data_IF_546601017440
#
_entry.id   IF_546601017440
#
_cell.length_a   1.000
_cell.length_b   1.000
_cell.length_c   1.000
_cell.angle_alpha   90.00
_cell.angle_beta   90.00
_cell.angle_gamma   90.00
#
_symmetry.space_group_name_H-M   'P 1'
#
loop_
_entity.id
_entity.type
_entity.pdbx_description
1 polymer ?
#
# COMPACT_ATOMS: atom_id res chain seq x y z
N UNK A 1 23.65 -29.38 -9.60
CA UNK A 1 22.92 -30.60 -9.56
C UNK A 1 21.49 -30.27 -9.71
N UNK A 2 21.12 -31.00 -10.16
CA UNK A 2 19.07 -30.25 -10.92
C UNK A 2 18.48 -31.61 -10.69
N UNK A 3 17.74 -31.83 -9.29
CA UNK A 3 16.89 -32.51 -8.89
C UNK A 3 15.81 -32.60 -9.67
N UNK A 4 15.71 -33.38 -10.80
CA UNK A 4 14.24 -33.48 -11.76
C UNK A 4 13.56 -34.57 -10.77
N UNK A 5 11.86 -33.77 -10.57
CA UNK A 5 10.99 -34.53 -10.00
C UNK A 5 9.97 -35.12 -11.33
N UNK A 6 10.10 -36.61 -10.93
CA UNK A 6 9.38 -37.32 -11.78
C UNK A 6 7.75 -37.71 -11.65
N UNK A 7 6.98 -37.15 -12.39
CA UNK A 7 5.54 -37.46 -12.29
C UNK A 7 5.15 -38.92 -13.24
N UNK A 8 4.60 -39.67 -12.25
CA UNK A 8 4.34 -40.95 -12.66
C UNK A 8 3.00 -40.97 -13.46
N UNK A 9 2.89 -41.04 -14.80
CA UNK A 9 1.61 -41.30 -15.27
C UNK A 9 1.13 -43.08 -15.00
N UNK A 10 0.25 -43.41 -14.94
CA UNK A 10 -0.40 -45.11 -14.44
C UNK A 10 -0.86 -44.91 -15.77
N UNK A 11 -0.54 -45.62 -16.47
CA UNK A 11 -1.38 -46.57 -18.07
C UNK A 11 -1.99 -47.86 -17.58
N UNK A 12 -3.29 -47.34 -17.28
CA UNK A 12 -3.94 -49.21 -17.28
C UNK A 12 -3.98 -49.44 -18.75
N UNK A 13 -3.59 -50.94 -19.01
CA UNK A 13 -3.68 -51.68 -20.45
C UNK A 13 -5.17 -52.23 -20.50
N UNK A 14 -6.17 -52.29 -21.22
CA UNK A 14 -7.63 -53.02 -21.49
C UNK A 14 -6.67 -54.07 -22.23
N UNK A 15 -6.70 -55.62 -21.53
CA UNK A 15 -6.11 -56.81 -22.51
C UNK A 15 -8.03 -57.05 -22.44
N UNK A 16 -8.30 -57.36 -24.35
CA UNK A 16 -9.46 -57.95 -24.93
C UNK A 16 -9.64 -59.11 -24.67
N UNK A 17 -10.61 -59.56 -24.69
CA UNK A 17 -11.15 -61.11 -24.72
C UNK A 17 -12.85 -60.88 -25.39
N UNK A 18 -12.47 -61.59 -26.76
CA UNK A 18 -13.59 -61.97 -27.37
C UNK A 18 -14.47 -62.97 -27.04
N UNK A 19 -15.86 -63.04 -26.45
CA UNK A 19 -16.60 -64.31 -26.33
C UNK A 19 -18.02 -63.78 -27.39
N UNK A 20 -18.15 -64.99 -28.50
CA UNK A 20 -19.26 -65.16 -28.93
C UNK A 20 -20.56 -65.57 -28.56
N UNK A 21 -21.57 -65.34 -28.35
CA UNK A 21 -22.65 -66.13 -28.05
C UNK A 21 -24.01 -65.91 -27.19
N UNK A 22 -25.17 -65.52 -27.78
CA UNK A 22 -26.02 -65.68 -26.97
C UNK A 22 -27.32 -64.17 -27.17
N UNK A 23 -27.80 -63.95 -27.87
CA UNK A 23 -29.04 -63.21 -28.02
C UNK A 23 -29.83 -63.87 -26.84
N UNK A 24 -29.89 -62.73 -26.02
CA UNK A 24 -30.83 -62.69 -24.77
C UNK A 24 -31.60 -61.44 -25.22
N UNK A 25 -32.85 -61.27 -25.28
CA UNK A 25 -33.78 -60.12 -25.71
C UNK A 25 -34.26 -60.16 -23.89
N UNK A 26 -33.29 -59.26 -23.10
CA UNK A 26 -33.73 -59.02 -21.70
C UNK A 26 -35.01 -57.96 -21.88
N UNK A 27 -36.17 -57.89 -20.99
CA UNK A 27 -36.87 -56.57 -21.29
C UNK A 27 -36.55 -55.56 -20.89
N UNK A 28 -36.56 -54.23 -21.88
CA UNK A 28 -36.12 -52.79 -21.60
C UNK A 28 -36.58 -52.36 -19.96
N UNK A 29 -35.98 -52.63 -18.95
CA UNK A 29 -36.22 -51.66 -17.38
C UNK A 29 -36.38 -50.29 -18.58
N UNK A 30 -37.67 -50.11 -18.16
CA UNK A 30 -37.75 -48.51 -18.53
C UNK A 30 -37.09 -47.36 -17.17
N UNK A 31 -35.89 -47.02 -17.81
CA UNK A 31 -35.23 -45.97 -16.79
C UNK A 31 -36.41 -45.24 -16.12
N UNK A 32 -36.80 -45.25 -15.02
CA UNK A 32 -37.69 -44.16 -14.60
C UNK A 32 -36.89 -42.38 -14.45
N UNK A 33 -38.14 -42.05 -15.36
CA UNK A 33 -37.26 -40.51 -15.85
C UNK A 33 -36.83 -39.88 -14.41
N UNK A 34 -35.53 -39.73 -14.17
CA UNK A 34 -35.07 -38.93 -13.14
C UNK A 34 -35.69 -37.02 -12.81
N UNK A 35 -36.43 -37.19 -11.28
CA UNK A 35 -36.80 -36.33 -11.10
C UNK A 35 -36.37 -35.04 -10.51
N UNK A 36 -36.93 -33.50 -11.37
CA UNK A 36 -36.14 -32.49 -11.54
C UNK A 36 -36.23 -32.06 -9.53
N UNK A 37 -34.85 -31.91 -10.06
CA UNK A 37 -34.04 -31.48 -8.41
C UNK A 37 -33.34 -29.93 -8.18
N UNK A 38 -33.76 -29.19 -7.02
CA UNK A 38 -33.20 -28.18 -7.10
C UNK A 38 -32.13 -28.27 -6.25
N UNK A 39 -31.28 -27.49 -6.63
CA UNK A 39 -30.09 -27.13 -4.69
C UNK A 39 -30.58 -26.77 -3.88
N UNK A 40 -31.15 -27.13 -2.41
CA UNK A 40 -31.64 -27.11 -1.25
C UNK A 40 -31.39 -26.09 -0.80
N UNK A 41 -29.73 -25.72 -0.53
CA UNK A 41 -29.45 -24.55 -0.13
C UNK A 41 -27.93 -24.21 -0.77
N UNK A 42 -27.49 -23.18 -0.26
CA UNK A 42 -26.68 -22.42 -0.94
C UNK A 42 -25.86 -21.26 -0.08
N UNK A 43 -24.74 -21.30 0.30
CA UNK A 43 -24.06 -20.42 1.17
C UNK A 43 -22.71 -19.60 0.18
N UNK A 44 -23.21 -18.49 0.72
CA UNK A 44 -22.08 -16.95 -0.29
C UNK A 44 -21.77 -15.98 0.30
N UNK A 45 -20.81 -15.77 0.23
CA UNK A 45 -20.11 -14.62 0.82
C UNK A 45 -20.61 -13.10 -0.19
N UNK A 46 -20.42 -12.11 0.80
CA UNK A 46 -21.06 -10.93 0.01
C UNK A 46 -19.91 -10.40 -1.00
N UNK A 47 -20.77 -9.75 -1.85
CA UNK A 47 -19.65 -9.68 -2.97
C UNK A 47 -19.63 -10.49 -4.33
N UNK A 48 -19.56 -12.29 -3.72
CA UNK A 48 -18.94 -13.10 -4.45
C UNK A 48 -20.35 -13.75 -4.84
N UNK A 49 -20.18 -14.66 -6.01
CA UNK A 49 -21.01 -15.75 -6.59
C UNK A 49 -20.99 -16.77 -6.60
N UNK A 50 -22.59 -17.85 -6.63
CA UNK A 50 -21.96 -19.00 -6.06
C UNK A 50 -23.39 -19.51 -7.58
N UNK A 51 -23.77 -20.67 -7.77
CA UNK A 51 -24.34 -21.17 -8.61
C UNK A 51 -25.93 -22.37 -8.18
N UNK A 52 -26.82 -21.83 -8.65
CA UNK A 52 -28.21 -22.61 -8.16
C UNK A 52 -28.18 -23.59 -9.24
N UNK A 53 -28.22 -24.87 -9.24
CA UNK A 53 -28.38 -25.74 -10.38
C UNK A 53 -29.59 -26.52 -10.28
N UNK A 54 -30.47 -26.58 -11.05
CA UNK A 54 -31.94 -27.40 -11.24
C UNK A 54 -31.22 -28.53 -12.83
N UNK A 55 -31.56 -29.51 -11.47
CA UNK A 55 -31.47 -31.27 -12.45
C UNK A 55 -31.91 -31.63 -12.88
N UNK A 56 -31.94 -32.69 -14.27
CA UNK A 56 -33.26 -33.37 -15.04
C UNK A 56 -34.70 -32.47 -15.21
N UNK A 57 -33.73 -30.96 -15.72
CA UNK A 57 -35.18 -30.51 -16.60
C UNK A 57 -34.91 -30.10 -17.75
N UNK A 58 -35.48 -30.23 -18.94
CA UNK A 58 -35.86 -29.87 -20.38
C UNK A 58 -37.06 -28.58 -20.76
N UNK A 59 -37.94 -28.11 -19.37
CA UNK A 59 -38.38 -27.17 -20.11
C UNK A 59 -38.05 -25.74 -19.47
N UNK A 60 -38.63 -24.88 -20.19
CA UNK A 60 -38.52 -23.43 -19.73
C UNK A 60 -38.68 -23.03 -17.97
N UNK A 61 -37.95 -21.95 -17.37
CA UNK A 61 -37.72 -22.30 -15.85
C UNK A 61 -37.58 -20.36 -16.29
N UNK A 62 -38.38 -19.90 -14.93
CA UNK A 62 -38.71 -18.82 -14.37
C UNK A 62 -37.86 -18.48 -13.14
N UNK A 63 -36.63 -17.76 -12.81
CA UNK A 63 -35.95 -17.84 -11.64
C UNK A 63 -36.92 -16.51 -11.28
N UNK A 64 -37.19 -16.26 -9.88
CA UNK A 64 -37.20 -15.17 -9.13
C UNK A 64 -36.84 -15.29 -7.41
N UNK A 65 -36.71 -13.84 -6.95
CA UNK A 65 -36.51 -14.11 -5.47
C UNK A 65 -37.76 -13.93 -4.73
N UNK A 66 -37.72 -14.76 -3.93
CA UNK A 66 -39.48 -15.06 -3.37
C UNK A 66 -39.38 -14.24 -1.53
N UNK A 67 -38.00 -13.61 -1.16
CA UNK A 67 -37.81 -13.66 0.13
C UNK A 67 -36.24 -13.22 -0.01
N UNK A 68 -35.97 -11.33 0.96
CA UNK A 68 -34.50 -11.60 0.78
C UNK A 68 -34.26 -10.94 -0.21
N UNK A 69 -35.03 -10.34 -1.40
CA UNK A 69 -34.57 -9.92 -2.58
C UNK A 69 -33.18 -8.45 -2.40
N UNK A 70 -32.99 -8.00 -1.34
CA UNK A 70 -32.30 -7.00 -1.02
C UNK A 70 -30.38 -7.87 -0.76
N UNK A 71 -30.48 -8.46 -0.08
CA UNK A 71 -29.88 -9.42 -0.05
C UNK A 71 -28.47 -10.05 -1.01
N UNK A 72 -29.27 -10.63 -2.00
CA UNK A 72 -29.14 -10.89 -3.43
C UNK A 72 -29.45 -10.44 -4.67
N UNK A 73 -28.56 -11.04 -6.14
CA UNK A 73 -29.00 -10.65 -7.06
C UNK A 73 -28.71 -11.90 -8.27
N UNK A 74 -29.61 -11.52 -9.11
CA UNK A 74 -29.93 -13.53 -9.47
C UNK A 74 -29.49 -13.00 -11.33
N UNK A 75 -28.25 -13.26 -11.49
CA UNK A 75 -27.97 -13.40 -13.24
C UNK A 75 -27.40 -14.69 -13.57
N UNK A 76 -27.42 -14.96 -15.65
CA UNK A 76 -27.31 -15.89 -16.26
C UNK A 76 -28.16 -17.02 -16.05
N UNK A 77 -29.43 -16.79 -16.27
CA UNK A 77 -30.43 -17.63 -15.43
C UNK A 77 -30.73 -18.59 -16.75
N UNK A 78 -31.19 -19.92 -16.83
CA UNK A 78 -31.07 -21.02 -17.73
C UNK A 78 -32.19 -22.20 -17.54
N UNK A 79 -32.00 -23.33 -18.28
CA UNK A 79 -33.18 -23.83 -17.75
C UNK A 79 -32.40 -24.71 -16.86
N UNK A 80 -31.35 -24.80 -16.58
CA UNK A 80 -30.54 -25.85 -15.54
C UNK A 80 -29.54 -24.98 -14.20
N UNK A 81 -30.06 -23.60 -14.36
CA UNK A 81 -29.47 -23.02 -13.17
C UNK A 81 -29.77 -21.40 -13.34
N UNK A 82 -29.05 -20.75 -12.12
CA UNK A 82 -28.73 -19.27 -11.88
C UNK A 82 -27.59 -19.12 -11.14
N UNK A 83 -27.21 -18.35 -11.62
CA UNK A 83 -25.89 -17.48 -10.55
C UNK A 83 -26.74 -16.51 -10.03
N UNK A 84 -26.34 -16.49 -8.33
CA UNK A 84 -26.62 -15.41 -7.17
C UNK A 84 -25.57 -14.98 -6.73
N UNK A 85 -25.49 -13.69 -6.64
CA UNK A 85 -24.39 -12.67 -6.25
C UNK A 85 -25.22 -12.60 -4.66
N UNK A 86 -24.14 -12.60 -3.70
CA UNK A 86 -24.40 -11.94 -2.40
C UNK A 86 -24.22 -10.79 -2.18
N UNK A 87 -25.01 -9.85 -1.86
CA UNK A 87 -24.97 -8.26 -1.77
C UNK A 87 -25.06 -7.45 0.08
N UNK A 88 -25.81 -8.38 0.49
CA UNK A 88 -26.19 -8.10 2.03
C UNK A 88 -26.24 -9.36 2.82
N UNK A 89 -25.25 -9.64 4.12
CA UNK A 89 -25.24 -10.48 4.87
C UNK A 89 -26.86 -10.94 5.16
N UNK A 90 -27.47 -12.04 5.65
CA UNK A 90 -28.82 -12.31 5.49
C UNK A 90 -29.38 -13.59 4.79
N UNK A 91 -30.73 -13.89 4.63
CA UNK A 91 -31.32 -15.20 4.03
C UNK A 91 -31.98 -14.85 3.04
N UNK A 92 -32.03 -15.61 1.90
CA UNK A 92 -33.03 -15.41 0.72
C UNK A 92 -33.65 -16.24 0.30
N UNK A 93 -34.40 -16.36 -0.51
CA UNK A 93 -35.19 -17.84 -0.93
C UNK A 93 -35.53 -17.45 -2.63
N UNK A 94 -34.47 -18.74 -3.24
CA UNK A 94 -34.87 -18.49 -4.76
C UNK A 94 -35.66 -19.26 -5.44
N UNK A 95 -36.69 -19.01 -5.96
CA UNK A 95 -37.88 -19.99 -6.66
C UNK A 95 -37.23 -20.30 -8.35
N UNK A 96 -36.98 -21.42 -8.43
CA UNK A 96 -37.58 -21.91 -9.92
C UNK A 96 -38.87 -22.08 -10.19
N UNK A 97 -39.35 -21.45 -10.97
CA UNK A 97 -41.23 -22.46 -11.22
C UNK A 97 -40.63 -22.52 -13.05
N UNK A 98 -41.18 -23.98 -13.08
CA UNK A 98 -40.98 -25.26 -13.82
C UNK A 98 -42.77 -25.35 -14.24
N UNK A 99 -43.34 -25.15 -15.17
CA UNK A 99 -45.03 -25.14 -15.00
C UNK A 99 -45.86 -24.43 -14.24
N UNK A 100 -46.44 -25.79 -13.32
CA UNK A 100 -47.09 -25.31 -12.41
C UNK A 100 -46.13 -25.45 -11.34
N UNK A 101 -44.82 -26.51 -11.10
CA UNK A 101 -44.41 -26.73 -10.34
C UNK A 101 -43.75 -25.52 -9.57
N UNK A 102 -43.04 -25.54 -8.37
CA UNK A 102 -42.43 -24.18 -7.70
C UNK A 102 -41.47 -25.10 -6.80
N UNK A 103 -39.85 -25.06 -7.41
CA UNK A 103 -38.45 -25.41 -6.55
C UNK A 103 -38.14 -24.13 -5.92
N UNK A 104 -37.67 -24.66 -4.26
CA UNK A 104 -37.10 -23.50 -3.89
C UNK A 104 -35.54 -23.66 -3.06
N UNK A 105 -34.75 -23.10 -3.36
CA UNK A 105 -33.37 -23.29 -2.94
C UNK A 105 -33.40 -21.87 -1.81
N UNK A 106 -32.93 -22.18 -0.49
CA UNK A 106 -32.52 -21.13 0.16
C UNK A 106 -31.02 -20.45 0.13
N UNK A 107 -30.91 -19.10 0.25
CA UNK A 107 -29.71 -18.55 0.20
C UNK A 107 -28.79 -18.23 1.26
N UNK A 108 -27.55 -18.44 1.93
CA UNK A 108 -27.67 -17.47 3.29
C UNK A 108 -25.86 -17.16 2.44
N UNK A 109 -26.19 -15.47 2.93
CA UNK A 109 -25.01 -14.54 2.25
C UNK A 109 -24.88 -14.39 3.84
N UNK A 110 -23.60 -14.46 3.68
CA UNK A 110 -22.45 -14.20 5.08
C UNK A 110 -21.32 -13.19 4.57
N UNK A 111 -21.23 -12.31 5.90
CA UNK A 111 -20.61 -11.29 5.40
C UNK A 111 -19.09 -12.13 5.28
N UNK A 112 -18.19 -11.54 4.38
CA UNK A 112 -16.80 -12.61 4.21
C UNK A 112 -16.16 -12.48 5.51
N UNK A 113 -16.19 -13.53 6.24
CA UNK A 113 -15.40 -13.65 7.29
C UNK A 113 -13.90 -13.67 6.80
N UNK A 114 -13.14 -12.07 7.28
CA UNK A 114 -12.53 -11.28 7.20
C UNK A 114 -11.29 -12.75 7.69
N UNK A 115 -10.85 -13.40 7.01
CA UNK A 115 -9.73 -14.31 7.07
C UNK A 115 -8.56 -13.22 7.80
N UNK A 116 -8.29 -13.69 8.99
CA UNK A 116 -7.79 -12.95 10.24
C UNK A 116 -6.21 -12.95 8.98
N UNK A 117 -6.03 -11.45 8.63
CA UNK A 117 -4.72 -10.89 7.73
C UNK A 117 -3.99 -11.11 8.58
N UNK A 118 -3.01 -12.42 7.88
CA UNK A 118 -1.29 -12.00 8.62
C UNK A 118 -0.88 -11.16 8.76
N UNK A 119 -1.16 -10.23 7.73
CA UNK A 119 -0.45 -9.02 8.28
C UNK A 119 -0.88 -8.14 9.49
N UNK A 120 -2.08 -8.02 9.47
CA UNK A 120 -3.15 -7.37 10.82
C UNK A 120 -2.42 -8.12 11.55
N UNK A 121 -2.67 -9.29 11.89
CA UNK A 121 -2.22 -9.92 13.62
C UNK A 121 -0.85 -9.70 13.62
N UNK A 122 -0.15 -9.46 12.73
CA UNK A 122 1.33 -8.35 12.99
C UNK A 122 1.43 -7.24 13.02
N UNK A 123 0.02 -6.36 13.31
CA UNK A 123 -0.07 -5.55 12.94
C UNK A 123 0.32 -4.40 12.47
N UNK A 124 0.68 -5.23 10.76
CA UNK A 124 0.84 -4.25 9.73
C UNK A 124 -0.57 -3.81 8.79
N UNK A 125 -0.49 -2.37 8.28
CA UNK A 125 -1.38 -1.83 7.76
C UNK A 125 -0.91 -1.83 6.06
N UNK A 126 -2.43 -2.79 5.29
CA UNK A 126 -2.00 -2.52 3.38
C UNK A 126 -3.52 -2.65 3.22
N UNK A 127 -3.27 -2.04 1.93
CA UNK A 127 -4.27 -1.76 1.01
C UNK A 127 -5.37 -2.89 0.72
N UNK A 128 -5.06 -3.91 1.04
CA UNK A 128 -5.80 -5.16 1.06
C UNK A 128 -6.39 -5.39 2.65
N UNK A 129 -6.30 -5.01 3.75
CA UNK A 129 -6.76 -4.77 5.38
C UNK A 129 -7.27 -3.88 5.46
N UNK A 130 -7.34 -2.57 4.87
CA UNK A 130 -7.78 -1.57 5.12
C UNK A 130 -9.14 -1.70 6.05
N UNK A 131 -10.31 -2.53 5.54
CA UNK A 131 -11.77 -2.72 6.37
C UNK A 131 -11.31 -3.54 7.53
N UNK A 132 -10.45 -4.08 7.56
CA UNK A 132 -10.18 -5.40 8.73
C UNK A 132 -10.27 -4.39 10.09
N UNK A 133 -9.17 -3.05 9.63
CA UNK A 133 -8.73 -2.12 10.82
C UNK A 133 -9.57 -0.98 10.84
N UNK A 134 -10.80 -1.04 10.05
CA UNK A 134 -11.72 0.39 9.88
C UNK A 134 -10.97 1.27 9.50
N UNK A 135 -10.11 1.38 8.52
CA UNK A 135 -9.35 2.45 8.04
C UNK A 135 -10.10 2.77 6.94
N UNK A 136 -10.30 4.36 6.74
CA UNK A 136 -10.93 5.00 5.31
C UNK A 136 -9.95 5.13 4.28
N UNK A 137 -9.95 5.32 3.14
CA UNK A 137 -9.15 5.79 1.95
C UNK A 137 -9.08 6.95 1.74
N UNK A 138 -10.48 8.01 2.40
CA UNK A 138 -10.03 9.21 1.66
C UNK A 138 -10.63 10.11 3.11
N UNK A 139 -10.45 11.14 3.03
CA UNK A 139 -10.69 12.35 3.66
C UNK A 139 -9.62 12.56 5.17
N UNK A 140 -10.17 12.86 5.81
CA UNK A 140 -9.34 12.77 7.32
C UNK A 140 -9.41 11.06 7.98
N UNK A 141 -7.91 10.44 7.97
CA UNK A 141 -8.14 9.56 8.36
C UNK A 141 -7.52 9.00 9.83
N UNK A 142 -7.71 7.64 10.53
CA UNK A 142 -7.32 8.02 11.87
C UNK A 142 -6.93 5.82 11.57
N UNK A 143 -5.66 5.94 11.93
CA UNK A 143 -4.80 4.62 12.47
C UNK A 143 -4.90 4.51 13.21
N UNK A 144 -5.37 2.85 13.70
CA UNK A 144 -6.08 2.81 14.94
C UNK A 144 -4.59 2.19 15.32
N UNK A 145 -4.80 2.09 17.30
CA UNK A 145 -3.73 1.34 17.77
C UNK A 145 -3.05 -0.23 17.61
N UNK A 146 -2.58 -0.36 17.63
CA UNK A 146 -1.88 -1.98 17.29
C UNK A 146 -1.61 -2.00 16.29
N UNK A 147 -1.88 -1.34 15.10
CA UNK A 147 -0.84 -0.95 13.99
C UNK A 147 0.73 -0.31 14.12
N UNK A 148 1.53 -1.05 13.81
CA UNK A 148 2.79 -0.89 14.06
C UNK A 148 3.63 -0.79 12.56
N UNK A 149 3.52 -0.81 11.59
CA UNK A 149 3.77 -0.84 10.36
C UNK A 149 2.02 -0.06 9.31
N UNK A 150 2.72 0.95 8.56
CA UNK A 150 2.24 0.95 7.21
C UNK A 150 2.86 0.45 6.37
N UNK A 151 2.26 -0.34 5.38
CA UNK A 151 3.05 -0.79 4.22
C UNK A 151 3.60 0.00 3.41
N UNK A 152 4.23 -0.24 2.03
CA UNK A 152 3.87 0.11 1.27
C UNK A 152 2.98 0.47 0.16
N UNK A 153 2.76 1.72 -0.41
CA UNK A 153 2.09 2.31 -1.37
C UNK A 153 0.78 2.10 -0.91
N UNK A 154 0.44 2.28 0.63
CA UNK A 154 -1.15 2.35 1.42
C UNK A 154 -1.81 2.87 0.95
N UNK A 155 -1.79 4.12 0.68
CA UNK A 155 -2.42 5.41 0.71
C UNK A 155 -1.62 5.84 -0.67
N UNK A 156 -0.80 5.42 -1.38
CA UNK A 156 -0.53 6.32 -2.83
C UNK A 156 -1.58 6.24 -4.14
N UNK A 157 -1.31 6.78 -4.88
CA UNK A 157 -2.42 7.25 -5.70
C UNK A 157 -3.26 5.63 -6.62
N UNK A 158 -3.95 5.44 -5.87
CA UNK A 158 -4.82 5.12 -6.61
C UNK A 158 -5.95 6.05 -6.54
N UNK A 159 -6.86 6.41 -7.65
CA UNK A 159 -7.87 7.55 -8.04
C UNK A 159 -8.44 7.85 -6.90
N UNK A 160 -8.80 7.54 -5.69
CA UNK A 160 -9.36 7.38 -4.41
C UNK A 160 -8.44 7.86 -3.55
N UNK A 161 -7.07 8.02 -3.50
CA UNK A 161 -6.55 8.21 -2.45
C UNK A 161 -5.86 9.83 -2.51
N UNK A 162 -5.65 10.24 -3.70
CA UNK A 162 -5.72 11.64 -3.87
C UNK A 162 -6.55 12.67 -2.49
N UNK A 163 -7.57 12.12 -2.13
CA UNK A 163 -8.80 12.05 -1.19
C UNK A 163 -8.08 12.30 0.28
N UNK A 164 -6.60 12.52 0.63
CA UNK A 164 -6.69 12.56 1.88
C UNK A 164 -5.91 13.12 2.61
N UNK A 165 -6.60 14.30 3.03
CA UNK A 165 -5.82 15.58 3.57
C UNK A 165 -5.42 15.60 5.08
N UNK A 166 -5.73 14.49 6.02
CA UNK A 166 -4.94 14.62 7.08
C UNK A 166 -5.22 12.91 7.48
N UNK A 167 -4.25 12.99 8.66
CA UNK A 167 -4.01 11.26 9.34
C UNK A 167 -3.28 11.91 10.38
N UNK A 168 -4.20 11.13 11.48
CA UNK A 168 -4.18 10.47 12.60
C UNK A 168 -3.38 9.28 13.12
N UNK A 169 -1.63 9.22 13.66
CA UNK A 169 -0.89 7.85 13.54
C UNK A 169 -1.45 7.41 14.87
N UNK A 170 -1.13 6.45 15.17
CA UNK A 170 -1.51 5.75 16.51
C UNK A 170 0.47 5.88 17.20
N UNK A 171 0.03 5.49 18.46
CA UNK A 171 1.28 5.33 19.16
C UNK A 171 2.33 4.19 19.16
N UNK A 172 1.77 3.53 18.65
CA UNK A 172 2.26 1.42 18.20
C UNK A 172 2.85 1.87 16.89
N UNK A 173 2.77 3.02 16.11
CA UNK A 173 3.69 2.87 14.92
C UNK A 173 5.23 2.63 14.92
N UNK A 174 5.75 2.11 14.56
CA UNK A 174 7.06 2.07 14.04
C UNK A 174 7.92 2.34 12.51
N UNK A 175 7.08 2.06 12.15
CA UNK A 175 7.46 1.73 10.44
C UNK A 175 6.38 2.47 9.51
N UNK A 176 6.89 3.19 8.80
CA UNK A 176 5.93 3.73 7.48
C UNK A 176 6.74 3.46 6.26
N UNK A 177 5.86 3.20 5.33
CA UNK A 177 6.83 1.96 4.56
C UNK A 177 6.80 2.87 2.75
N UNK A 178 7.36 2.07 1.93
CA UNK A 178 7.85 3.38 0.69
C UNK A 178 6.56 3.51 0.29
N UNK A 179 6.66 4.97 -0.12
CA UNK A 179 5.63 5.74 -0.91
C UNK A 179 3.78 5.73 -0.26
N UNK A 180 4.06 5.35 1.25
CA UNK A 180 2.73 5.25 1.99
C UNK A 180 1.70 6.04 1.95
N UNK A 181 2.08 7.42 1.55
CA UNK A 181 1.62 8.95 1.96
C UNK A 181 1.54 9.31 0.85
N UNK A 182 2.60 8.93 -0.12
CA UNK A 182 3.13 10.09 -1.32
C UNK A 182 1.89 10.61 -2.23
N UNK A 183 2.08 11.68 -2.72
CA UNK A 183 0.58 12.64 -3.31
C UNK A 183 -0.40 12.40 -2.65
N UNK A 184 -0.73 12.18 -1.44
CA UNK A 184 -1.72 12.68 -0.67
C UNK A 184 -2.04 14.25 -0.51
N UNK A 185 -2.98 15.03 -0.09
CA UNK A 185 -3.59 16.16 0.58
C UNK A 185 -3.24 16.28 1.68
N UNK A 186 -1.83 15.91 2.28
CA UNK A 186 -1.80 15.60 3.92
C UNK A 186 -0.93 17.51 4.26
N UNK A 187 -1.62 18.05 5.03
CA UNK A 187 -1.49 19.49 5.34
C UNK A 187 -0.16 19.22 7.01
N UNK A 188 -0.65 18.47 7.67
CA UNK A 188 -0.16 18.51 9.14
C UNK A 188 -0.18 17.12 9.19
N UNK A 189 0.73 17.01 10.13
CA UNK A 189 1.24 15.43 10.42
C UNK A 189 2.44 15.29 11.50
N UNK A 190 1.69 14.55 12.32
CA UNK A 190 1.94 14.43 14.02
C UNK A 190 2.59 12.72 13.65
N UNK A 191 3.81 12.90 13.89
CA UNK A 191 4.82 11.72 14.30
C UNK A 191 5.19 11.04 15.57
N UNK A 192 4.86 9.58 15.39
CA UNK A 192 4.38 9.60 17.23
C UNK A 192 6.11 9.24 17.26
N UNK A 193 6.29 9.04 18.86
CA UNK A 193 7.89 9.00 19.13
C UNK A 193 8.11 7.62 19.25
N UNK A 194 7.27 6.46 18.94
CA UNK A 194 7.46 5.41 18.37
C UNK A 194 8.33 5.07 17.22
N UNK A 195 8.13 5.69 15.97
CA UNK A 195 8.89 6.03 14.91
C UNK A 195 9.87 5.89 14.75
N UNK A 196 10.83 4.51 13.95
CA UNK A 196 11.55 3.98 13.99
C UNK A 196 12.51 4.16 12.28
N UNK A 197 11.28 4.04 11.48
CA UNK A 197 11.98 3.82 10.19
C UNK A 197 10.62 4.85 9.35
N UNK A 198 11.13 5.78 8.42
CA UNK A 198 10.22 6.33 7.06
C UNK A 198 10.79 6.08 5.88
N UNK A 199 10.16 4.88 5.03
CA UNK A 199 10.35 4.64 3.94
C UNK A 199 10.90 5.52 2.65
N UNK A 200 11.09 5.07 1.19
CA UNK A 200 11.36 6.09 0.32
C UNK A 200 10.07 6.18 -0.04
N UNK A 201 10.37 7.94 -0.39
CA UNK A 201 9.62 8.45 -0.81
C UNK A 201 7.62 8.96 -0.27
N UNK A 202 8.30 8.60 1.29
CA UNK A 202 6.78 7.75 2.47
C UNK A 202 5.73 9.30 2.50
N UNK A 203 6.21 10.71 2.40
CA UNK A 203 5.32 11.64 1.94
C UNK A 203 5.75 12.67 0.47
N UNK A 204 6.22 11.97 -0.03
CA UNK A 204 6.91 12.98 -1.54
C UNK A 204 5.51 13.21 -1.66
N UNK A 205 5.23 14.82 -2.30
CA UNK A 205 4.50 15.66 -2.54
C UNK A 205 3.27 15.61 -2.29
N UNK A 206 3.31 16.10 -1.03
CA UNK A 206 2.34 15.89 0.27
C UNK A 206 2.17 17.76 -0.26
N UNK A 207 1.24 18.13 0.97
CA UNK A 207 0.81 19.56 1.22
C UNK A 207 1.30 19.99 2.73
N UNK A 208 2.56 19.13 3.25
CA UNK A 208 2.87 19.02 4.56
C UNK A 208 3.34 20.30 4.92
N UNK A 209 2.92 21.47 5.88
CA UNK A 209 3.37 22.64 5.78
C UNK A 209 4.50 22.86 6.72
N UNK A 210 4.38 22.21 8.25
CA UNK A 210 5.44 22.00 9.17
C UNK A 210 5.89 20.63 9.31
N UNK A 211 7.48 20.19 10.09
CA UNK A 211 7.50 18.78 10.10
C UNK A 211 8.91 19.04 11.33
N UNK A 212 8.03 17.84 12.03
CA UNK A 212 9.08 18.01 13.46
C UNK A 212 9.34 16.07 13.31
N UNK A 213 10.30 15.81 12.61
CA UNK A 213 10.92 14.43 12.79
C UNK A 213 11.40 13.98 14.53
N UNK A 214 10.72 13.02 14.93
CA UNK A 214 10.88 12.66 16.13
C UNK A 214 12.86 11.95 16.38
N UNK A 215 13.09 12.04 17.83
CA UNK A 215 14.47 11.76 18.23
C UNK A 215 14.63 10.06 18.05
N UNK A 216 13.49 9.40 17.80
CA UNK A 216 13.57 8.09 17.69
C UNK A 216 13.88 7.55 16.42
N UNK A 217 13.81 8.06 15.80
CA UNK A 217 14.04 7.92 14.24
C UNK A 217 15.30 7.95 13.56
N UNK A 218 16.03 6.43 13.36
CA UNK A 218 17.10 5.82 12.96
C UNK A 218 17.18 6.04 11.58
N UNK A 219 16.20 5.86 10.49
CA UNK A 219 16.02 5.53 9.16
C UNK A 219 15.26 6.31 8.44
N UNK A 220 14.84 6.97 7.42
CA UNK A 220 14.71 7.79 6.20
C UNK A 220 15.45 7.50 4.96
N UNK A 221 14.60 7.12 4.06
CA UNK A 221 14.38 6.15 2.80
C UNK A 221 15.03 7.92 2.01
N UNK A 222 15.15 7.56 0.22
CA UNK A 222 15.37 8.46 -0.18
C UNK A 222 14.27 9.78 -0.43
N UNK A 223 14.00 10.31 -1.09
CA UNK A 223 13.03 11.64 -1.11
C UNK A 223 12.10 11.72 -0.12
N UNK A 224 12.11 10.97 0.77
CA UNK A 224 10.70 10.46 1.88
C UNK A 224 10.21 11.68 2.13
N UNK A 225 10.65 13.14 2.00
CA UNK A 225 9.46 14.60 1.94
C UNK A 225 9.51 15.26 0.50
N UNK A 226 10.42 14.45 -0.51
CA UNK A 226 10.90 15.49 -1.86
C UNK A 226 9.76 16.32 -2.44
N UNK A 227 9.39 17.23 -3.25
CA UNK A 227 8.06 17.75 -3.57
C UNK A 227 7.18 18.41 -2.71
N UNK A 228 7.50 18.47 -1.51
CA UNK A 228 6.57 19.25 -0.40
C UNK A 228 6.51 20.65 -0.93
N UNK A 229 5.67 21.06 -1.75
CA UNK A 229 6.00 22.87 -2.30
C UNK A 229 5.78 23.55 -1.06
N UNK A 230 4.72 23.13 0.31
CA UNK A 230 4.32 24.04 0.80
C UNK A 230 4.97 24.09 2.30
N UNK A 231 6.13 22.86 2.21
CA UNK A 231 6.98 22.80 3.51
C UNK A 231 7.61 24.39 4.33
N UNK A 232 7.46 24.66 5.12
CA UNK A 232 8.04 26.01 5.70
C UNK A 232 9.31 25.79 6.99
N UNK A 233 9.04 24.83 7.38
CA UNK A 233 9.84 24.10 8.30
C UNK A 233 10.11 22.67 8.44
N UNK A 234 11.25 22.01 8.91
CA UNK A 234 11.60 21.12 9.33
C UNK A 234 12.99 20.76 10.40
N UNK A 235 12.69 20.02 11.33
CA UNK A 235 13.73 19.77 12.64
C UNK A 235 13.65 18.31 12.75
N UNK A 236 15.42 18.11 12.39
CA UNK A 236 15.69 16.63 12.04
C UNK A 236 16.30 16.09 13.32
N UNK A 237 16.51 15.25 13.79
CA UNK A 237 16.78 14.10 14.95
C UNK A 237 18.44 13.81 14.38
N UNK A 238 18.99 14.04 15.86
CA UNK A 238 20.26 13.94 15.41
C UNK A 238 20.79 12.32 15.60
N UNK A 239 19.28 11.47 16.01
CA UNK A 239 19.61 10.01 15.84
C UNK A 239 19.94 9.23 14.67
N UNK A 240 19.65 9.87 13.58
CA UNK A 240 19.61 9.47 12.29
C UNK A 240 21.30 8.77 11.94
N UNK A 241 21.47 7.21 11.94
CA UNK A 241 22.09 6.31 11.43
C UNK A 241 22.27 5.83 10.12
N UNK A 242 21.05 6.28 8.90
CA UNK A 242 20.52 5.91 7.37
C UNK A 242 19.56 7.13 7.24
N UNK A 243 20.25 7.60 6.45
CA UNK A 243 19.43 8.96 5.71
C UNK A 243 19.54 8.57 3.54
N UNK A 244 18.36 8.63 3.25
CA UNK A 244 18.70 8.48 2.05
C UNK A 244 18.84 10.08 0.96
N UNK A 245 18.95 10.35 -0.09
CA UNK A 245 19.45 11.11 -0.71
C UNK A 245 18.03 11.89 -1.12
N UNK A 246 17.63 13.39 -1.79
CA UNK A 246 16.99 14.15 -2.09
C UNK A 246 15.94 14.00 -1.05
N UNK A 247 16.28 14.64 0.08
CA UNK A 247 15.42 14.07 1.33
C UNK A 247 14.31 15.16 1.15
N UNK A 248 14.36 16.66 1.17
CA UNK A 248 13.78 17.83 1.10
C UNK A 248 13.96 18.13 -0.74
N UNK A 249 14.35 18.06 -1.64
CA UNK A 249 14.69 18.08 -3.09
C UNK A 249 13.10 19.00 -3.05
N UNK A 250 13.78 19.83 -4.00
CA UNK A 250 12.16 20.98 -4.67
C UNK A 250 11.28 21.26 -3.67
N UNK A 251 11.28 21.33 -2.02
CA UNK A 251 10.52 22.09 -1.39
C UNK A 251 10.67 23.21 -1.34
N UNK A 252 10.10 24.08 -2.03
CA UNK A 252 10.58 25.48 -2.85
C UNK A 252 10.18 26.73 -1.17
N UNK A 253 9.49 26.28 -0.45
CA UNK A 253 9.00 27.25 0.47
C UNK A 253 9.80 26.92 1.96
N UNK A 254 10.72 25.53 1.78
CA UNK A 254 11.32 25.92 3.06
C UNK A 254 12.66 26.79 3.39
N UNK A 255 12.11 27.30 4.20
CA UNK A 255 13.24 28.69 5.05
C UNK A 255 13.66 28.35 6.09
N UNK A 256 13.26 27.19 6.77
CA UNK A 256 13.12 27.36 8.48
C UNK A 256 14.11 25.67 8.46
N UNK A 257 15.61 25.66 8.50
CA UNK A 257 15.98 23.91 8.95
C UNK A 257 16.71 23.89 10.10
N UNK A 258 16.49 23.11 11.18
CA UNK A 258 17.26 22.90 12.36
C UNK A 258 17.43 21.45 12.59
N UNK A 259 18.76 21.29 12.78
CA UNK A 259 19.42 20.00 13.24
C UNK A 259 19.83 19.91 14.60
N UNK A 260 19.16 18.43 14.84
CA UNK A 260 19.96 18.41 16.42
C UNK A 260 21.36 17.86 16.16
N UNK A 261 21.64 17.92 17.15
CA UNK A 261 23.31 17.77 17.05
C UNK A 261 23.66 16.05 17.73
N UNK A 262 24.53 15.32 16.69
CA UNK A 262 24.05 13.86 16.40
C UNK A 262 24.68 13.70 15.08
N UNK A 263 23.96 14.26 14.02
CA UNK A 263 24.16 14.21 12.62
C UNK A 263 25.14 14.33 11.91
N UNK A 264 25.74 13.68 11.67
CA UNK A 264 27.25 13.38 11.25
C UNK A 264 27.00 13.54 9.20
N UNK A 265 26.37 13.40 8.51
CA UNK A 265 26.37 13.34 6.93
C UNK A 265 24.88 14.29 6.48
N UNK A 266 24.98 15.00 5.94
CA UNK A 266 24.02 15.77 5.45
C UNK A 266 24.03 15.01 3.71
N UNK A 267 23.36 13.99 3.23
CA UNK A 267 23.37 13.30 1.90
C UNK A 267 22.84 14.14 0.62
N UNK A 268 23.26 13.35 -0.71
CA UNK A 268 23.26 14.16 -1.43
C UNK A 268 21.74 14.98 -2.12
N UNK A 269 22.00 15.65 -2.70
CA UNK A 269 20.70 16.52 -3.12
C UNK A 269 19.67 16.78 -1.87
N UNK A 270 20.11 16.52 -0.78
CA UNK A 270 18.58 17.03 0.31
C UNK A 270 17.78 17.81 0.52
N UNK A 271 18.57 18.80 0.44
CA UNK A 271 17.95 20.53 0.31
C UNK A 271 17.90 20.98 -1.54
N UNK A 272 18.74 20.66 -2.33
CA UNK A 272 18.35 20.42 -3.58
C UNK A 272 17.37 21.30 -4.18
N UNK A 273 16.95 22.52 -4.67
CA UNK A 273 15.98 23.29 -5.35
C UNK A 273 15.03 23.98 -4.01
N UNK A 274 15.80 23.98 -2.77
CA UNK A 274 15.03 24.52 -1.57
C UNK A 274 15.33 26.14 -2.00
N UNK A 275 14.54 26.65 -2.83
CA UNK A 275 14.60 28.51 -2.97
C UNK A 275 14.33 29.87 -2.23
N UNK A 276 13.83 28.56 -1.21
CA UNK A 276 13.49 30.21 0.00
C UNK A 276 14.75 29.53 1.22
N UNK A 277 15.23 28.78 1.45
CA UNK A 277 16.51 28.35 2.25
C UNK A 277 17.87 29.71 1.89
N UNK A 278 17.78 30.26 2.79
CA UNK A 278 18.26 31.64 2.49
C UNK A 278 19.85 31.70 3.43
N UNK A 279 19.62 30.70 4.73
CA UNK A 279 20.72 30.62 5.43
C UNK A 279 20.26 29.19 5.97
N UNK A 280 21.22 28.59 6.78
CA UNK A 280 21.79 27.35 7.44
C UNK A 280 22.64 27.00 8.53
N UNK A 281 22.61 26.85 9.69
CA UNK A 281 23.18 26.01 10.52
C UNK A 281 23.74 25.01 10.75
N UNK A 282 24.56 24.54 10.57
CA UNK A 282 25.00 23.68 10.03
C UNK A 282 25.99 23.19 11.69
N UNK A 283 25.68 21.80 12.44
CA UNK A 283 26.17 21.61 13.55
C UNK A 283 27.56 20.95 13.52
N UNK A 284 28.08 21.23 14.46
CA UNK A 284 29.68 20.58 14.58
C UNK A 284 30.41 19.44 14.63
N UNK A 285 28.95 18.32 14.64
CA UNK A 285 29.02 16.93 14.89
C UNK A 285 28.71 16.70 13.08
N UNK A 286 28.81 17.55 12.29
CA UNK A 286 28.47 17.35 10.67
C UNK A 286 30.24 17.28 9.83
N UNK A 287 30.72 15.94 9.13
CA UNK A 287 31.90 15.72 8.79
C UNK A 287 31.68 15.30 7.75
N UNK A 288 30.56 15.37 6.69
CA UNK A 288 30.31 15.04 5.72
C UNK A 288 29.34 16.01 4.80
N UNK A 289 29.55 16.41 4.19
CA UNK A 289 28.33 17.40 3.03
C UNK A 289 28.51 16.74 1.90
N UNK A 290 27.62 15.95 1.47
CA UNK A 290 27.42 15.51 -0.27
C UNK A 290 27.10 16.13 -1.09
N UNK A 291 27.33 15.58 -2.47
CA UNK A 291 26.48 16.47 -3.59
C UNK A 291 25.51 17.01 -3.49
N UNK A 292 25.55 18.00 -4.01
CA UNK A 292 24.10 19.29 -4.69
C UNK A 292 23.44 19.12 -2.98
N UNK A 293 23.75 18.92 -1.82
CA UNK A 293 23.02 19.46 -0.73
C UNK A 293 22.55 20.63 -0.53
N UNK A 294 22.74 21.71 -1.11
CA UNK A 294 22.29 23.23 -1.10
C UNK A 294 22.22 23.65 -2.58
N UNK A 295 22.34 23.17 -3.66
CA UNK A 295 22.36 23.54 -4.92
C UNK A 295 21.09 24.20 -5.26
N UNK A 296 20.99 25.22 -5.83
CA UNK A 296 20.26 26.09 -6.20
C UNK A 296 19.02 26.48 -5.19
N UNK A 297 19.87 26.77 -4.01
CA UNK A 297 18.88 26.99 -2.54
C UNK A 297 18.74 28.70 -2.22
N UNK A 298 18.60 29.76 -1.72
CA UNK A 298 18.77 30.54 -1.60
C UNK A 298 19.85 31.69 -0.36
N UNK A 299 21.08 30.43 -0.08
CA UNK A 299 21.97 30.30 0.60
C UNK A 299 22.87 30.79 -0.36
N UNK A 300 23.06 32.78 -0.14
CA UNK A 300 24.26 33.31 -0.09
C UNK A 300 25.91 33.27 0.53
N UNK A 301 25.56 32.79 2.10
CA UNK A 301 26.48 32.79 2.83
C UNK A 301 26.58 31.60 3.74
N UNK A 302 27.79 30.92 4.32
CA UNK A 302 27.56 29.87 5.27
C UNK A 302 28.90 29.26 5.81
N UNK A 303 28.32 29.43 6.92
CA UNK A 303 29.84 29.00 8.01
C UNK A 303 30.12 27.04 8.14
N UNK A 304 30.81 26.40 7.67
CA UNK A 304 31.06 24.98 7.67
C UNK A 304 31.94 24.67 9.20
N UNK A 305 31.54 23.66 9.41
CA UNK A 305 31.88 23.03 10.82
C UNK A 305 33.42 22.87 10.83
N UNK A 306 34.44 23.53 11.67
CA UNK A 306 35.68 23.10 11.70
C UNK A 306 35.97 21.56 11.86
N UNK A 307 35.60 20.51 12.38
CA UNK A 307 35.57 19.16 11.72
C UNK A 307 34.93 18.70 10.89
N UNK A 308 34.79 19.42 9.69
CA UNK A 308 34.27 19.17 8.58
C UNK A 308 35.37 17.96 7.86
N UNK A 309 35.95 17.17 7.18
CA UNK A 309 36.13 15.85 6.89
C UNK A 309 35.86 16.00 5.12
N UNK A 310 35.06 15.69 4.49
CA UNK A 310 34.28 15.65 3.46
C UNK A 310 33.56 16.36 2.96
N UNK A 311 33.48 17.38 2.03
CA UNK A 311 32.62 17.81 0.82
C UNK A 311 32.66 17.42 -0.73
N UNK A 312 31.87 17.13 -1.16
CA UNK A 312 31.63 17.10 -2.17
C UNK A 312 31.14 17.54 -3.62
N UNK A 313 30.95 17.92 -4.74
CA UNK A 313 31.26 18.38 -5.64
C UNK A 313 29.96 19.67 -5.95
N UNK A 314 29.53 20.49 -5.92
CA UNK A 314 28.34 21.19 -6.49
C UNK A 314 27.40 21.31 -4.85
N UNK A 315 27.83 21.27 -3.74
CA UNK A 315 27.75 21.30 -2.30
C UNK A 315 26.65 22.65 -2.19
N UNK A 316 27.16 23.07 -2.92
CA UNK A 316 26.34 24.82 -3.01
C UNK A 316 26.50 25.42 -4.22
N UNK A 317 25.89 26.55 -4.53
CA UNK A 317 25.80 27.43 -5.27
C UNK A 317 27.06 28.48 -5.42
N UNK A 318 27.77 27.92 -6.67
CA UNK A 318 29.02 28.77 -7.29
C UNK A 318 29.39 29.99 -6.51
N UNK A 319 28.25 30.82 -6.62
CA UNK A 319 28.52 32.13 -5.66
C UNK A 319 28.22 32.51 -3.94
N UNK A 320 28.34 31.36 -3.71
CA UNK A 320 28.02 30.85 -2.21
C UNK A 320 29.46 31.07 -1.34
N UNK A 321 29.44 32.07 -0.55
CA UNK A 321 30.16 33.06 0.34
C UNK A 321 30.73 31.70 1.08
N UNK A 322 31.67 30.89 1.79
CA UNK A 322 31.94 29.84 2.52
C UNK A 322 33.26 30.25 3.65
N UNK A 323 32.69 30.18 5.04
CA UNK A 323 33.57 30.28 5.68
C UNK A 323 33.90 29.12 6.74
N UNK A 324 35.06 28.91 6.86
CA UNK A 324 35.88 27.47 7.44
C UNK A 324 37.06 27.94 8.31
N UNK A 325 37.52 27.03 9.29
CA UNK A 325 38.41 27.68 10.13
C UNK A 325 38.91 28.56 10.27
N UNK A 326 38.05 29.60 10.40
CA UNK A 326 38.22 31.15 10.68
C UNK A 326 38.57 31.60 9.05
N UNK A 327 39.03 30.97 8.16
CA UNK A 327 39.40 31.39 7.15
C UNK A 327 37.52 31.66 5.99
N UNK A 328 37.84 33.00 5.36
CA UNK A 328 36.27 33.43 4.19
C UNK A 328 36.97 33.00 3.26
N UNK A 329 36.28 32.59 1.99
CA UNK A 329 36.01 32.30 0.89
C UNK A 329 35.12 33.20 0.12
N UNK A 330 35.66 34.03 -1.02
CA UNK A 330 34.16 34.80 -1.59
C UNK A 330 33.30 34.04 -2.62
N UNK A 331 33.70 32.43 -2.99
CA UNK A 331 32.88 31.93 -3.56
C UNK A 331 33.06 30.73 -3.03
N UNK A 332 32.05 29.77 -3.50
CA UNK A 332 32.29 27.84 -3.34
C UNK A 332 33.22 27.39 -4.02
N UNK A 333 33.18 27.71 -5.45
CA UNK A 333 35.00 26.87 -5.89
C UNK A 333 36.12 27.27 -5.24
N UNK A 334 36.37 28.66 -4.77
CA UNK A 334 37.47 29.07 -4.70
C UNK A 334 38.01 28.30 -2.66
N UNK A 335 36.89 28.19 -2.10
CA UNK A 335 36.71 27.22 -0.63
C UNK A 335 37.03 26.00 -1.45
N UNK A 336 36.21 25.27 -2.49
CA UNK A 336 36.68 23.74 -2.43
C UNK A 336 38.32 23.26 -2.77
N UNK A 337 38.43 24.63 -3.79
CA UNK A 337 39.99 24.26 -4.22
C UNK A 337 40.94 24.61 -3.44
N UNK A 338 40.98 25.30 -2.71
CA UNK A 338 41.71 25.22 -1.16
C UNK A 338 41.04 23.74 0.06
N UNK A 339 40.14 23.58 0.08
CA UNK A 339 39.98 22.11 0.31
C UNK A 339 40.01 20.99 0.04
N UNK A 340 40.35 20.87 -1.34
CA UNK A 340 40.82 19.68 -1.54
C UNK A 340 42.70 19.65 -2.08
N UNK A 341 43.35 20.69 -1.80
CA UNK A 341 44.72 20.88 -1.83
C UNK A 341 45.18 20.71 -0.49
#
# INVERSE_FOLDING_TARGET
MVKKIRMKVVFAAFAGVMFFGGVAFSPNKSQAAKKVSITKSVKVYEGKTAKIKLSNNKKKVTWSVTKGSGNISLSKKSKTGVTVKGSKAGTAKVQAKVGSKKYVCTVTVKKAAVKADEDAKKGILTKNNLSYWGVKNSGNIVIPEGVKKIGDGVFDLDVDSGQISGVKLPNTLEVIGKNAFALTKITNIELPDSLKTIGDYAFSMTNIENLEIPENVSEIGNGAFMGNAKLKSVKLPGSLESIGVGLFMGCDKLSDVTFSEGLSVIPAGSFNMCTSLKSIDIPDSVTVVSSECFLDTGITEVKLPDGLKEILDNSFNTDTKVTWKNTTYNDYNAFFAAFKG
#
